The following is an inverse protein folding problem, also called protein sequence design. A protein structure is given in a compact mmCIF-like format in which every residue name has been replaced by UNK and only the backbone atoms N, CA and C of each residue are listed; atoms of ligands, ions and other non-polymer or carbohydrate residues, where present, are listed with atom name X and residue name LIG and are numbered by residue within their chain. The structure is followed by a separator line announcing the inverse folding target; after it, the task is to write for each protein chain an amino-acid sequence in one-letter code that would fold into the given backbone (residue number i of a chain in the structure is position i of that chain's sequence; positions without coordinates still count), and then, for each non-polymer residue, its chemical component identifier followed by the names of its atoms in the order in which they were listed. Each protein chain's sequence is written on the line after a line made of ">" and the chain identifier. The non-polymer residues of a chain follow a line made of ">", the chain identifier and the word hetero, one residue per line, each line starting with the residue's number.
data_IF_479182765482
#
_entry.id   IF_479182765482
#
_cell.length_a   1.000
_cell.length_b   1.000
_cell.length_c   1.000
_cell.angle_alpha   90.00
_cell.angle_beta   90.00
_cell.angle_gamma   90.00
#
_symmetry.space_group_name_H-M   'P 1'
#
loop_
_entity.id
_entity.type
_entity.pdbx_description
1 polymer ?
#
# COMPACT_ATOMS: atom_id res chain seq x y z
N UNK A 1 -36.91 -4.01 12.91
CA UNK A 1 -36.22 -4.75 11.91
C UNK A 1 -34.93 -3.99 11.47
N UNK A 2 -33.95 -4.87 11.56
CA UNK A 2 -32.47 -4.26 11.66
C UNK A 2 -31.85 -4.90 11.26
N UNK A 3 -31.88 -5.70 10.23
CA UNK A 3 -31.25 -6.82 9.55
C UNK A 3 -29.83 -6.91 8.57
N UNK A 4 -29.62 -5.53 8.60
CA UNK A 4 -28.21 -5.37 7.78
C UNK A 4 -27.05 -5.18 8.17
N UNK A 5 -26.94 -5.02 9.28
CA UNK A 5 -25.97 -4.41 10.11
C UNK A 5 -24.92 -5.28 10.22
N UNK A 6 -24.51 -6.79 9.79
CA UNK A 6 -23.76 -7.88 10.72
C UNK A 6 -22.98 -8.50 9.67
N UNK A 7 -22.81 -7.62 8.21
CA UNK A 7 -21.49 -7.83 7.33
C UNK A 7 -20.43 -6.88 7.65
N UNK A 8 -20.39 -5.52 7.76
CA UNK A 8 -19.36 -4.92 8.01
C UNK A 8 -18.08 -5.20 8.46
N UNK A 9 -18.53 -5.92 9.79
CA UNK A 9 -17.26 -6.49 10.72
C UNK A 9 -16.42 -7.61 9.50
N UNK A 10 -17.38 -8.85 8.84
CA UNK A 10 -16.63 -9.89 8.49
C UNK A 10 -16.00 -8.99 7.13
N UNK A 11 -16.26 -8.47 6.77
CA UNK A 11 -15.83 -7.85 5.39
C UNK A 11 -13.84 -7.28 5.64
N UNK A 12 -14.08 -6.64 6.75
CA UNK A 12 -12.77 -5.98 7.42
C UNK A 12 -11.98 -7.31 8.09
N UNK A 13 -12.91 -8.05 8.65
CA UNK A 13 -11.73 -9.29 9.05
C UNK A 13 -11.03 -9.78 7.84
N UNK A 14 -12.00 -10.19 6.46
CA UNK A 14 -11.50 -10.69 5.41
C UNK A 14 -10.59 -10.16 4.88
N UNK A 15 -10.61 -9.07 4.39
CA UNK A 15 -9.64 -7.90 3.76
C UNK A 15 -8.69 -7.54 4.49
N UNK A 16 -8.37 -7.86 6.14
CA UNK A 16 -7.30 -7.79 6.87
C UNK A 16 -6.51 -9.35 6.69
N UNK A 17 -7.48 -10.49 6.68
CA UNK A 17 -6.72 -11.78 6.15
C UNK A 17 -6.15 -11.73 5.05
N UNK A 18 -6.93 -11.09 3.61
CA UNK A 18 -6.31 -11.32 2.48
C UNK A 18 -5.15 -9.47 2.45
N UNK A 19 -5.02 -9.07 3.53
CA UNK A 19 -4.02 -8.33 3.75
C UNK A 19 -2.87 -8.94 3.90
N UNK A 20 -2.77 -9.83 4.48
CA UNK A 20 -1.36 -10.55 5.57
C UNK A 20 -1.21 -11.67 4.44
N UNK A 21 -1.94 -12.16 3.55
CA UNK A 21 -1.72 -13.10 2.53
C UNK A 21 -1.12 -12.80 1.66
N UNK A 22 -1.14 -11.18 0.94
CA UNK A 22 -0.31 -10.67 -0.31
C UNK A 22 0.45 -9.68 0.66
N UNK A 23 1.28 -9.67 1.19
CA UNK A 23 2.10 -8.34 1.84
C UNK A 23 2.48 -7.46 0.79
N UNK A 24 2.73 -5.88 0.79
CA UNK A 24 2.90 -5.31 -0.16
C UNK A 24 4.50 -5.36 -0.39
N UNK A 25 5.38 -5.70 -1.40
CA UNK A 25 6.77 -6.03 -1.69
C UNK A 25 7.45 -4.85 -2.00
N UNK A 26 8.47 -4.50 -1.44
CA UNK A 26 9.11 -3.40 -1.76
C UNK A 26 10.62 -3.20 -2.31
N UNK A 27 11.10 -2.76 -3.07
CA UNK A 27 12.60 -3.12 -3.55
C UNK A 27 12.91 -1.56 -3.41
N UNK A 28 14.42 -1.65 -2.45
CA UNK A 28 15.27 -0.21 -2.84
C UNK A 28 15.92 -0.72 -4.14
N UNK A 29 16.62 0.88 -4.33
CA UNK A 29 17.79 0.96 -5.22
C UNK A 29 18.56 2.05 -4.49
N UNK A 30 19.54 1.42 -4.09
CA UNK A 30 20.69 2.34 -3.69
C UNK A 30 21.80 2.81 -4.46
N UNK A 31 21.78 1.75 -5.67
CA UNK A 31 22.95 2.10 -6.73
C UNK A 31 22.69 3.41 -7.49
N UNK A 32 21.76 2.75 -8.50
CA UNK A 32 21.44 3.64 -9.23
C UNK A 32 21.02 5.35 -9.61
N UNK A 33 20.99 5.62 -8.70
CA UNK A 33 21.41 7.09 -9.03
C UNK A 33 21.89 7.79 -7.32
N UNK A 34 22.62 9.27 -7.80
CA UNK A 34 23.02 9.95 -6.46
C UNK A 34 22.15 10.84 -6.05
N UNK A 35 21.21 10.80 -6.36
CA UNK A 35 20.26 11.88 -6.19
C UNK A 35 19.08 11.98 -5.31
N UNK A 36 18.84 10.96 -5.15
CA UNK A 36 17.83 10.23 -4.51
C UNK A 36 17.49 8.78 -4.46
N UNK A 37 16.90 8.13 -3.78
CA UNK A 37 16.97 6.60 -3.78
C UNK A 37 15.33 6.27 -4.13
N UNK A 38 15.60 5.48 -5.58
CA UNK A 38 14.33 5.18 -5.83
C UNK A 38 13.89 3.66 -4.99
N UNK A 39 12.44 3.40 -4.92
CA UNK A 39 12.04 2.87 -3.81
C UNK A 39 10.62 2.40 -4.60
N UNK A 40 10.88 1.07 -5.12
CA UNK A 40 9.46 0.26 -5.88
C UNK A 40 8.55 -0.08 -4.78
N UNK A 41 7.35 -0.34 -4.68
CA UNK A 41 5.96 -0.74 -4.32
C UNK A 41 5.48 -1.88 -5.05
N UNK A 42 5.11 -2.52 -4.71
CA UNK A 42 4.14 -3.40 -5.47
C UNK A 42 3.09 -4.34 -4.44
N UNK A 43 2.00 -3.72 -4.94
CA UNK A 43 0.79 -3.88 -4.05
C UNK A 43 -0.24 -4.16 -4.75
N UNK A 44 -1.33 -4.83 -4.11
CA UNK A 44 -2.69 -5.51 -4.58
C UNK A 44 -3.23 -3.89 -5.09
N UNK A 45 -3.94 -3.53 -5.60
CA UNK A 45 -4.77 -2.92 -5.42
C UNK A 45 -6.11 -2.22 -4.54
N UNK A 46 -5.63 -2.06 -3.62
CA UNK A 46 -7.03 -2.04 -2.42
C UNK A 46 -6.96 -0.28 -2.72
N UNK A 47 -8.10 0.03 -1.87
CA UNK A 47 -9.14 0.75 -1.64
C UNK A 47 -8.00 1.20 -0.54
N UNK A 48 -7.24 2.51 -0.42
CA UNK A 48 -6.34 3.13 0.90
C UNK A 48 -5.27 2.56 0.90
N UNK A 49 -4.46 1.89 -0.23
CA UNK A 49 -2.87 1.10 0.33
C UNK A 49 -2.42 2.21 -0.01
N UNK A 50 -2.36 3.05 -1.15
CA UNK A 50 -1.25 4.00 -1.52
C UNK A 50 -1.25 4.99 -0.31
N UNK A 51 -2.41 5.51 0.59
CA UNK A 51 -2.13 6.61 2.18
C UNK A 51 -1.31 5.90 2.70
N UNK A 52 -1.82 4.07 2.84
CA UNK A 52 -0.75 3.09 4.06
C UNK A 52 0.80 3.90 3.24
N UNK A 53 1.07 3.29 1.95
CA UNK A 53 2.54 3.52 1.24
C UNK A 53 3.10 4.78 2.39
N UNK A 54 1.92 5.91 1.54
CA UNK A 54 2.58 7.51 1.89
C UNK A 54 2.99 7.54 3.40
N UNK A 55 2.13 7.14 3.99
CA UNK A 55 2.15 7.36 5.72
C UNK A 55 3.72 6.49 6.05
N UNK A 56 3.73 5.42 5.80
CA UNK A 56 5.00 5.06 6.02
C UNK A 56 6.21 5.43 6.09
N UNK A 57 6.15 6.38 4.62
CA UNK A 57 7.05 6.97 4.32
C UNK A 57 7.21 7.56 4.42
N UNK A 58 6.63 8.38 5.52
CA UNK A 58 6.33 9.98 6.12
C UNK A 58 6.69 9.64 7.21
N UNK A 59 6.29 8.41 8.13
CA UNK A 59 6.94 7.87 9.50
C UNK A 59 8.23 7.47 9.72
N UNK A 60 8.79 7.25 8.43
CA UNK A 60 10.38 7.53 8.20
C UNK A 60 11.07 8.67 7.94
N UNK A 61 10.48 9.26 7.49
CA UNK A 61 11.12 10.72 7.61
C UNK A 61 12.06 10.76 6.40
N UNK A 62 11.08 10.10 5.53
CA UNK A 62 11.61 10.24 4.06
C UNK A 62 10.76 11.28 3.33
N UNK A 63 11.69 11.72 1.77
CA UNK A 63 10.78 12.96 1.83
C UNK A 63 10.79 12.51 0.17
N UNK A 64 9.12 12.40 -0.39
CA UNK A 64 9.29 11.65 -2.18
C UNK A 64 9.04 13.21 -2.65
N UNK A 65 10.28 13.01 -3.63
CA UNK A 65 10.19 14.42 -4.61
C UNK A 65 9.40 13.49 -5.99
N UNK A 66 9.31 13.03 -6.30
CA UNK A 66 8.52 12.35 -7.40
C UNK A 66 7.69 10.94 -6.87
N UNK A 67 6.87 10.68 -8.00
CA UNK A 67 5.98 9.48 -7.28
C UNK A 67 5.50 8.91 -8.53
N UNK A 68 5.52 8.05 -9.24
CA UNK A 68 4.93 7.39 -10.47
C UNK A 68 4.13 6.39 -9.93
N UNK A 69 2.89 6.10 -10.19
CA UNK A 69 1.73 5.21 -10.03
C UNK A 69 1.12 4.53 -11.29
N UNK A 70 1.42 3.27 -11.21
CA UNK A 70 0.59 2.20 -12.06
C UNK A 70 0.19 1.77 -11.43
N UNK A 71 -1.16 1.62 -12.26
CA UNK A 71 -2.62 0.69 -11.97
C UNK A 71 -2.56 -0.34 -12.75
N UNK A 72 -2.26 -1.64 -13.02
CA UNK A 72 -2.33 -2.90 -13.60
C UNK A 72 -3.77 -3.24 -13.64
N UNK A 73 -4.58 -3.47 -14.55
CA UNK A 73 -5.97 -3.25 -15.42
C UNK A 73 -5.93 -5.05 -14.98
N UNK A 74 -5.97 -6.25 -14.45
CA UNK A 74 -5.68 -7.33 -14.55
C UNK A 74 -7.43 -7.60 -14.09
#
# INVERSE_FOLDING_TARGET
>A
MDCWSLSLPLDDEFKKLVNRMNPPRVTIDNDSSRKATPIKVDSANKRGSLLEVVQVLNDLNLIIRRAYIVICLS
#
